data_IF_778988605988
#
_entry.id   IF_778988605988
#
_cell.length_a   1.000
_cell.length_b   1.000
_cell.length_c   1.000
_cell.angle_alpha   90.00
_cell.angle_beta   90.00
_cell.angle_gamma   90.00
#
_symmetry.space_group_name_H-M   'P 1'
#
loop_
_entity.id
_entity.type
_entity.pdbx_description
1 polymer ?
#
# COMPACT_ATOMS: atom_id res chain seq x y z
N UNK A 1 22.92 -0.63 -50.93
CA UNK A 1 23.58 0.26 -49.49
C UNK A 1 22.25 0.70 -48.69
N UNK A 2 21.89 -0.30 -47.70
CA UNK A 2 20.83 0.17 -47.07
C UNK A 2 21.25 0.84 -45.49
N UNK A 3 21.57 1.92 -45.09
CA UNK A 3 22.10 2.75 -43.68
C UNK A 3 20.95 2.76 -43.05
N UNK A 4 21.41 1.47 -41.93
CA UNK A 4 20.31 1.53 -40.93
C UNK A 4 20.53 3.16 -39.97
N UNK A 5 19.64 3.61 -39.95
CA UNK A 5 19.12 5.38 -39.33
C UNK A 5 18.14 5.32 -38.46
N UNK A 6 17.70 3.98 -37.23
CA UNK A 6 16.54 4.40 -36.38
C UNK A 6 16.84 3.63 -35.35
N UNK A 7 17.58 4.27 -34.60
CA UNK A 7 17.34 3.57 -32.98
C UNK A 7 16.97 4.49 -31.76
N UNK A 8 17.86 5.64 -31.99
CA UNK A 8 17.34 6.84 -31.19
C UNK A 8 15.98 7.32 -31.42
N UNK A 9 15.50 7.10 -32.82
CA UNK A 9 13.80 7.49 -32.77
C UNK A 9 12.80 6.67 -33.15
N UNK A 10 13.16 5.68 -32.79
CA UNK A 10 12.26 4.43 -32.40
C UNK A 10 11.93 4.57 -30.84
N UNK A 11 13.13 4.47 -30.06
CA UNK A 11 13.08 4.40 -28.76
C UNK A 11 12.34 5.66 -28.21
N UNK A 12 12.46 6.63 -28.97
CA UNK A 12 11.50 8.04 -28.52
C UNK A 12 9.97 7.51 -28.85
N UNK A 13 9.52 7.25 -30.07
CA UNK A 13 8.39 6.66 -30.41
C UNK A 13 7.72 5.67 -29.45
N UNK A 14 8.36 4.95 -28.48
CA UNK A 14 7.87 3.24 -27.74
C UNK A 14 8.05 4.37 -26.02
N UNK A 15 8.97 5.46 -26.17
CA UNK A 15 8.50 5.95 -24.65
C UNK A 15 7.52 6.95 -24.82
N UNK A 16 7.41 7.38 -25.87
CA UNK A 16 5.95 8.26 -26.00
C UNK A 16 4.34 7.20 -26.47
N UNK A 17 4.83 6.58 -26.69
CA UNK A 17 3.39 5.74 -26.56
C UNK A 17 3.39 4.79 -25.13
N UNK A 18 4.55 4.64 -24.59
CA UNK A 18 4.03 4.05 -22.94
C UNK A 18 3.47 5.23 -21.92
N UNK A 19 4.27 6.94 -22.54
CA UNK A 19 3.36 7.79 -21.42
C UNK A 19 2.63 8.42 -21.84
N UNK A 20 1.92 7.85 -23.15
CA UNK A 20 0.41 8.09 -23.76
C UNK A 20 -0.65 7.05 -23.42
N UNK A 21 -0.13 6.04 -22.70
CA UNK A 21 -0.92 4.95 -22.17
C UNK A 21 -1.38 5.00 -21.14
N UNK A 22 -0.03 5.71 -20.49
CA UNK A 22 -0.38 6.07 -19.17
C UNK A 22 -1.41 7.18 -18.72
N UNK A 23 -2.02 8.23 -19.53
CA UNK A 23 -2.53 9.42 -19.34
C UNK A 23 -3.84 9.24 -19.94
N UNK A 24 -4.26 8.38 -20.18
CA UNK A 24 -6.07 7.49 -20.88
C UNK A 24 -6.60 6.80 -19.45
N UNK A 25 -6.87 8.36 -18.47
CA UNK A 25 -7.91 7.95 -17.15
C UNK A 25 -9.40 8.97 -17.10
N UNK A 26 -10.30 8.12 -17.69
CA UNK A 26 -11.64 8.57 -17.65
C UNK A 26 -12.02 8.91 -16.37
N UNK A 27 -11.85 9.98 -15.58
CA UNK A 27 -12.28 9.87 -14.46
C UNK A 27 -13.56 10.84 -14.61
N UNK A 28 -14.90 9.58 -14.02
CA UNK A 28 -15.70 10.66 -13.56
C UNK A 28 -15.93 10.77 -12.23
N UNK A 29 -16.58 11.82 -11.97
CA UNK A 29 -16.75 12.75 -10.49
C UNK A 29 -17.60 11.98 -9.66
N UNK A 30 -18.20 11.21 -8.78
CA UNK A 30 -19.33 10.76 -8.29
C UNK A 30 -19.49 11.17 -6.27
N UNK A 31 -20.45 11.53 -5.75
CA UNK A 31 -20.52 12.03 -4.95
C UNK A 31 -20.25 11.48 -3.51
N UNK A 32 -19.74 10.07 -3.79
CA UNK A 32 -19.59 9.34 -2.83
C UNK A 32 -18.46 9.16 -1.83
N UNK A 33 -18.31 9.01 -0.80
CA UNK A 33 -17.30 8.75 0.08
C UNK A 33 -15.46 8.04 -0.75
N UNK A 34 -14.91 8.85 -1.07
CA UNK A 34 -13.77 7.92 -1.90
C UNK A 34 -12.76 7.27 -1.22
N UNK A 35 -13.21 6.40 -0.17
CA UNK A 35 -12.20 5.86 0.67
C UNK A 35 -12.45 4.00 -0.04
N UNK A 36 -11.96 4.16 -1.35
CA UNK A 36 -11.59 2.96 -1.92
C UNK A 36 -11.61 1.74 -0.81
N UNK A 37 -10.20 2.04 -0.17
CA UNK A 37 -10.02 0.90 0.54
C UNK A 37 -9.24 1.77 2.67
N UNK A 38 -11.24 1.25 2.75
CA UNK A 38 -10.89 1.46 4.28
C UNK A 38 -10.29 0.71 5.23
N UNK A 39 -9.43 -0.65 4.92
CA UNK A 39 -8.92 -1.38 5.65
C UNK A 39 -7.59 -0.93 5.99
N UNK A 40 -6.89 0.27 4.99
CA UNK A 40 -5.74 0.52 5.02
C UNK A 40 -5.72 1.73 6.49
N UNK A 41 -7.21 2.20 7.02
CA UNK A 41 -7.17 2.99 8.31
C UNK A 41 -6.68 1.97 9.46
N UNK A 42 -6.22 0.72 9.19
CA UNK A 42 -6.13 -0.32 10.33
C UNK A 42 -4.78 0.11 10.04
N UNK A 43 -4.06 0.70 11.41
CA UNK A 43 -2.64 1.10 11.52
C UNK A 43 -1.64 -0.22 11.66
N UNK A 44 -1.02 -0.69 11.48
CA UNK A 44 -0.07 -2.12 11.13
C UNK A 44 0.85 -2.37 11.91
N UNK A 45 0.91 -1.08 13.45
CA UNK A 45 2.29 -1.28 14.07
C UNK A 45 1.82 -1.71 15.51
N UNK A 46 2.35 -2.43 16.69
CA UNK A 46 1.91 -2.61 17.81
C UNK A 46 2.76 -1.18 18.47
N UNK A 47 3.60 -0.99 18.19
CA UNK A 47 4.64 0.27 18.82
C UNK A 47 3.88 1.18 18.29
N UNK A 48 3.84 1.75 17.10
CA UNK A 48 2.89 2.91 16.67
C UNK A 48 1.36 3.29 17.79
N UNK A 49 0.69 1.68 17.50
CA UNK A 49 0.09 1.77 18.99
C UNK A 49 -0.61 1.77 20.17
N UNK A 50 1.15 1.88 20.77
CA UNK A 50 1.18 2.16 21.94
C UNK A 50 1.50 3.26 22.51
N UNK A 51 1.72 4.32 21.03
CA UNK A 51 2.27 5.64 21.29
C UNK A 51 0.56 6.88 20.51
N UNK A 52 -0.72 5.78 20.85
CA UNK A 52 -1.55 6.63 19.83
C UNK A 52 -1.75 7.04 18.59
N UNK A 53 -0.95 5.87 17.55
CA UNK A 53 -0.38 5.92 16.37
C UNK A 53 -0.22 7.54 15.86
N UNK A 54 0.95 7.87 17.17
CA UNK A 54 2.23 9.26 16.88
C UNK A 54 3.34 8.38 16.32
N UNK A 55 3.52 7.98 15.05
CA UNK A 55 4.67 7.40 14.77
C UNK A 55 5.50 7.88 13.12
N UNK A 56 4.66 9.01 12.76
CA UNK A 56 5.31 9.48 11.41
C UNK A 56 6.86 10.14 11.41
N UNK A 57 7.11 10.62 12.71
CA UNK A 57 7.89 11.48 12.80
C UNK A 57 9.72 10.48 13.61
N UNK A 58 9.34 9.43 14.02
CA UNK A 58 9.88 8.25 14.68
C UNK A 58 10.07 7.01 14.04
N UNK A 59 9.69 6.70 12.84
CA UNK A 59 9.74 5.92 11.95
C UNK A 59 10.94 5.03 11.27
N UNK A 60 11.65 4.54 12.25
CA UNK A 60 13.30 4.28 12.19
C UNK A 60 13.00 3.00 11.44
N UNK A 61 11.99 2.11 11.29
CA UNK A 61 11.90 0.75 10.92
C UNK A 61 11.23 0.27 9.66
N UNK A 62 10.76 -1.07 9.52
CA UNK A 62 10.13 -1.22 8.33
C UNK A 62 8.70 -0.78 8.25
N UNK A 63 7.51 -0.56 9.16
CA UNK A 63 6.80 0.28 9.82
C UNK A 63 6.63 1.80 8.93
N UNK A 64 7.62 2.28 8.21
CA UNK A 64 8.11 3.55 7.71
C UNK A 64 7.74 3.40 6.31
N UNK A 65 7.40 2.15 5.91
CA UNK A 65 6.92 1.47 4.42
C UNK A 65 5.08 2.08 4.78
N UNK A 66 4.37 2.01 5.75
CA UNK A 66 3.18 2.30 6.06
C UNK A 66 2.88 3.92 6.28
N UNK A 67 3.74 4.42 7.61
CA UNK A 67 3.68 5.51 8.23
C UNK A 67 4.08 7.09 7.67
N UNK A 68 5.67 6.44 7.01
CA UNK A 68 6.16 7.72 5.93
C UNK A 68 7.39 7.64 5.42
N UNK A 69 7.19 6.56 3.87
CA UNK A 69 7.85 6.51 3.15
C UNK A 69 9.90 7.08 2.97
N UNK A 70 9.60 8.17 3.35
CA UNK A 70 10.89 9.12 3.58
C UNK A 70 11.88 9.33 4.76
N UNK A 71 11.29 8.89 6.07
CA UNK A 71 11.70 8.48 7.23
C UNK A 71 13.00 7.33 6.64
N UNK A 72 12.66 6.31 6.01
CA UNK A 72 13.90 5.92 5.28
C UNK A 72 15.04 6.47 5.20
N UNK A 73 14.87 7.57 4.69
CA UNK A 73 16.41 8.13 4.01
C UNK A 73 17.45 8.37 5.62
N UNK A 74 16.61 7.57 6.65
CA UNK A 74 17.26 7.72 7.83
C UNK A 74 17.56 6.05 8.50
N UNK A 75 17.38 5.26 7.48
CA UNK A 75 17.18 3.78 8.10
C UNK A 75 18.99 3.61 7.70
N UNK A 76 19.91 2.89 8.61
CA UNK A 76 21.07 2.73 8.83
C UNK A 76 21.27 1.66 8.47
N UNK A 77 20.27 0.48 9.04
CA UNK A 77 20.48 -1.48 8.89
C UNK A 77 18.58 -1.79 8.40
N UNK A 78 19.14 -2.98 8.41
CA UNK A 78 17.92 -3.94 7.29
C UNK A 78 17.17 -3.90 8.51
N UNK A 79 15.78 -3.73 7.96
CA UNK A 79 14.28 -3.57 9.11
C UNK A 79 13.80 -5.24 8.58
N UNK A 80 12.49 -5.49 9.62
CA UNK A 80 11.68 -6.70 9.67
C UNK A 80 10.31 -6.21 10.13
N UNK A 81 9.74 -6.02 10.20
CA UNK A 81 8.30 -6.09 10.62
C UNK A 81 7.37 -6.79 10.29
N UNK A 82 6.55 -7.56 11.54
CA UNK A 82 5.20 -8.43 10.96
C UNK A 82 4.46 -8.07 12.06
N UNK A 83 2.88 -7.63 11.62
CA UNK A 83 1.99 -7.35 12.90
C UNK A 83 0.50 -8.28 12.65
N UNK A 84 -0.12 -8.65 13.78
CA UNK A 84 -1.08 -9.51 13.80
C UNK A 84 -2.14 -8.88 14.49
N UNK A 85 -3.05 -8.43 14.25
CA UNK A 85 -4.32 -8.41 15.57
C UNK A 85 -5.81 -8.34 14.65
N UNK A 86 -6.81 -8.14 15.66
CA UNK A 86 -8.15 -7.96 15.34
C UNK A 86 -8.59 -6.60 16.22
N UNK A 87 -8.91 -5.76 14.84
CA UNK A 87 -9.02 -4.35 15.08
C UNK A 87 -10.61 -4.19 15.62
N UNK A 88 -11.61 -5.19 16.27
CA UNK A 88 -12.87 -4.90 16.58
C UNK A 88 -13.44 -6.09 16.88
N UNK A 89 -12.61 -7.18 18.26
CA UNK A 89 -13.09 -8.32 18.80
C UNK A 89 -14.17 -8.22 19.45
N UNK A 90 -15.01 -7.11 19.83
CA UNK A 90 -16.14 -7.13 20.28
C UNK A 90 -16.80 -7.25 19.37
N UNK A 91 -16.98 -6.77 18.01
CA UNK A 91 -18.06 -6.87 17.09
C UNK A 91 -18.05 -8.47 16.09
N UNK A 92 -16.76 -8.76 15.77
CA UNK A 92 -16.32 -9.74 14.98
C UNK A 92 -15.51 -10.41 15.49
N UNK A 93 -15.37 -11.85 15.17
CA UNK A 93 -14.18 -12.67 15.43
C UNK A 93 -13.40 -12.62 14.27
N UNK A 94 -13.93 -12.74 13.65
CA UNK A 94 -13.22 -13.47 11.75
C UNK A 94 -12.84 -12.06 11.27
N UNK A 95 -13.00 -10.69 11.79
CA UNK A 95 -12.05 -9.68 11.36
C UNK A 95 -10.64 -9.43 11.79
N UNK A 96 -9.96 -9.76 11.11
CA UNK A 96 -8.64 -9.08 11.85
C UNK A 96 -7.68 -9.08 10.68
N UNK A 97 -6.51 -8.12 11.10
CA UNK A 97 -5.24 -7.24 9.86
C UNK A 97 -4.07 -7.92 10.39
N UNK A 98 -2.94 -8.43 9.25
CA UNK A 98 -1.99 -8.86 9.06
C UNK A 98 -1.04 -8.03 8.32
N UNK A 99 0.13 -7.70 8.51
CA UNK A 99 1.09 -6.79 8.22
C UNK A 99 2.29 -7.40 7.96
N UNK A 100 3.39 -7.22 6.98
CA UNK A 100 4.81 -7.81 6.78
C UNK A 100 5.39 -6.59 6.08
N UNK A 101 6.52 -6.08 5.99
CA UNK A 101 7.17 -4.87 6.19
C UNK A 101 8.80 -5.20 6.27
N UNK A 102 9.53 -4.99 5.10
CA UNK A 102 10.69 -4.68 5.34
C UNK A 102 11.47 -3.90 4.43
N UNK A 103 12.81 -3.33 5.18
CA UNK A 103 13.38 -2.23 4.50
C UNK A 103 14.83 -2.63 4.62
N UNK A 104 15.75 -1.96 3.73
CA UNK A 104 17.20 -2.58 2.51
C UNK A 104 18.02 -1.07 2.71
N UNK A 105 19.07 -0.61 3.11
CA UNK A 105 19.56 0.18 3.11
C UNK A 105 20.30 0.13 2.29
N UNK A 106 20.24 0.95 1.38
CA UNK A 106 22.04 1.44 0.08
C UNK A 106 22.45 2.10 0.35
N UNK A 107 22.95 2.89 1.44
CA UNK A 107 23.53 4.24 1.93
C UNK A 107 23.52 5.05 0.23
N UNK A 108 24.76 5.34 -0.31
CA UNK A 108 24.51 6.65 -1.85
C UNK A 108 23.49 6.76 -2.12
N UNK A 109 22.47 5.80 -2.55
CA UNK A 109 21.40 5.67 -3.95
C UNK A 109 20.17 5.93 -2.80
N UNK A 110 20.19 6.07 -1.40
CA UNK A 110 19.23 6.15 -0.50
C UNK A 110 18.99 4.57 -0.11
N UNK A 111 17.32 4.74 0.41
CA UNK A 111 16.76 2.97 0.69
C UNK A 111 15.67 2.70 0.44
N UNK A 112 15.56 1.44 0.25
CA UNK A 112 14.03 1.08 -0.67
C UNK A 112 13.08 0.39 0.74
N UNK A 113 11.70 -0.14 0.88
CA UNK A 113 11.24 -0.85 1.34
C UNK A 113 10.21 -1.58 1.04
N UNK A 114 9.57 -2.78 1.13
CA UNK A 114 8.08 -3.32 0.69
C UNK A 114 7.29 -3.43 1.98
N UNK A 115 5.80 -3.56 1.64
CA UNK A 115 5.05 -3.63 2.55
C UNK A 115 4.19 -4.48 1.96
N UNK A 116 3.06 -5.60 2.80
CA UNK A 116 1.89 -6.21 2.54
C UNK A 116 1.14 -5.91 3.66
N UNK A 117 0.02 -5.52 3.48
CA UNK A 117 -1.32 -5.56 4.14
C UNK A 117 -2.44 -6.57 3.70
N UNK A 118 -2.44 -7.48 4.76
CA UNK A 118 -3.90 -8.27 4.19
C UNK A 118 -5.40 -8.23 5.87
N UNK A 119 -6.28 -7.66 4.94
CA UNK A 119 -7.37 -7.82 6.26
C UNK A 119 -8.51 -8.73 5.63
N UNK A 120 -8.90 -9.30 6.17
CA UNK A 120 -9.93 -10.38 6.35
C UNK A 120 -11.41 -8.80 7.13
N UNK A 121 -12.21 -8.89 6.40
CA UNK A 121 -13.47 -8.27 7.28
C UNK A 121 -14.79 -8.87 7.33
N UNK A 122 -14.28 -10.21 7.64
CA UNK A 122 -15.34 -11.39 7.57
C UNK A 122 -16.29 -11.64 7.22
N UNK A 123 -17.55 -12.13 7.78
CA UNK A 123 -18.52 -12.46 7.20
C UNK A 123 -20.02 -11.67 6.93
N UNK A 124 -20.34 -11.68 5.89
CA UNK A 124 -21.79 -10.56 5.69
C UNK A 124 -22.60 -11.18 5.29
N UNK A 125 -23.99 -10.66 5.61
CA UNK A 125 -25.04 -11.04 4.98
C UNK A 125 -25.61 -10.78 3.76
N UNK A 126 -25.57 -11.24 3.30
CA UNK A 126 -26.23 -10.81 1.78
C UNK A 126 -27.86 -10.99 1.76
N UNK A 127 -28.66 -9.77 1.13
CA UNK A 127 -30.17 -9.37 1.15
C UNK A 127 -30.44 -9.01 0.24
N UNK A 128 -31.72 -9.65 -1.15
CA UNK A 128 -32.19 -9.02 -1.70
C UNK A 128 -32.80 -7.52 -1.34
N UNK A 129 -33.63 -7.00 -2.80
CA UNK A 129 -34.13 -5.78 -2.33
C UNK A 129 -35.78 -6.17 -1.98
N UNK A 130 -36.08 -7.69 -1.39
CA UNK A 130 -37.50 -7.48 -0.85
C UNK A 130 -37.10 -7.63 0.91
N UNK A 131 -35.35 -7.98 1.35
CA UNK A 131 -35.45 -8.09 2.53
C UNK A 131 -34.93 -9.99 2.78
N UNK A 132 -35.01 -10.18 1.71
CA UNK A 132 -34.55 -11.94 1.68
C UNK A 132 -33.42 -12.61 1.88
N UNK A 133 -32.83 -13.15 3.02
CA UNK A 133 -31.65 -13.41 3.30
C UNK A 133 -30.98 -14.49 2.16
N UNK A 134 -30.12 -14.44 1.75
CA UNK A 134 -29.59 -14.93 0.08
C UNK A 134 -28.28 -15.42 1.15
N UNK A 135 -28.18 -16.07 1.81
CA UNK A 135 -26.75 -16.37 2.94
C UNK A 135 -25.66 -15.28 3.12
N UNK A 136 -24.39 -15.90 3.39
CA UNK A 136 -23.76 -14.78 3.72
C UNK A 136 -22.26 -14.96 2.78
N UNK A 137 -21.54 -13.68 2.81
CA UNK A 137 -20.21 -13.93 1.93
C UNK A 137 -19.31 -13.25 2.48
N UNK A 138 -17.93 -13.96 2.02
CA UNK A 138 -16.75 -13.52 2.77
C UNK A 138 -16.09 -12.12 2.23
N UNK A 139 -15.62 -10.82 2.89
CA UNK A 139 -14.84 -10.25 2.21
C UNK A 139 -13.70 -9.86 2.51
N UNK A 140 -12.21 -9.71 2.07
CA UNK A 140 -10.82 -9.50 2.40
C UNK A 140 -10.58 -8.20 1.37
N UNK A 141 -9.70 -7.08 2.40
CA UNK A 141 -8.35 -6.48 1.38
C UNK A 141 -7.66 -6.69 1.32
N UNK A 142 -6.38 -6.42 0.48
CA UNK A 142 -5.19 -6.74 0.31
C UNK A 142 -4.61 -5.49 -0.33
N UNK A 143 -3.71 -4.70 0.25
CA UNK A 143 -2.47 -4.25 -0.46
C UNK A 143 -1.38 -4.26 0.03
N UNK A 144 -0.22 -4.26 -1.36
CA UNK A 144 0.93 -4.45 -1.37
C UNK A 144 1.95 -2.97 -1.95
N UNK A 145 2.67 -2.72 -1.17
CA UNK A 145 3.81 -1.33 -1.17
C UNK A 145 4.50 -1.22 -1.48
N UNK A 146 5.49 -0.74 -2.42
CA UNK A 146 7.00 -0.09 -2.73
C UNK A 146 7.37 1.07 -2.10
N UNK A 147 8.30 1.36 -1.22
CA UNK A 147 8.93 2.73 -0.97
C UNK A 147 10.39 3.04 -1.03
N UNK A 148 10.78 4.44 -1.37
CA UNK A 148 11.75 4.67 -1.34
C UNK A 148 11.61 5.94 -0.64
N UNK A 149 13.02 6.38 0.13
CA UNK A 149 13.46 7.59 1.00
C UNK A 149 15.19 7.75 0.35
N UNK A 150 15.52 9.12 0.30
CA UNK A 150 16.59 9.52 0.10
C UNK A 150 16.88 10.83 0.62
N UNK A 151 17.98 11.08 0.67
CA UNK A 151 18.08 12.70 0.85
C UNK A 151 18.33 13.54 -0.10
N UNK A 152 18.01 14.99 0.06
CA UNK A 152 17.84 16.03 -1.08
C UNK A 152 19.54 16.39 -0.99
N UNK A 153 20.80 16.49 -2.16
CA UNK A 153 21.75 17.46 -1.84
C UNK A 153 21.58 18.33 -2.17
#
# INVERSE_FOLDING_TARGET
>A
MLTFRSSRSLKAILSCLCISMLSLSLVEATPESRAAANFLLFSPSARAAGMGDAYVAISDDADATFFNPAALANDDSRSLSTTFYKPVPSLANDIFTSFGGYTQPFGDIGNFGISLIYTSLGTQFRTDEQGQDLGTFTSFGVAFGVSYGAYIS
#
